data_IF_245760997081
#
_entry.id   IF_245760997081
#
_cell.length_a   1.000
_cell.length_b   1.000
_cell.length_c   1.000
_cell.angle_alpha   90.00
_cell.angle_beta   90.00
_cell.angle_gamma   90.00
#
_symmetry.space_group_name_H-M   'P 1'
#
loop_
_entity.id
_entity.type
_entity.pdbx_description
1 polymer ?
#
# COMPACT_ATOMS: atom_id res chain seq x y z
N UNK A 1 -28.46 13.28 -16.47
CA UNK A 1 -28.96 13.64 -15.58
C UNK A 1 -27.58 14.67 -15.13
N UNK A 2 -27.93 16.27 -15.03
CA UNK A 2 -27.17 17.09 -14.66
C UNK A 2 -26.74 16.88 -12.91
N UNK A 3 -25.57 16.50 -12.20
CA UNK A 3 -25.61 16.34 -11.24
C UNK A 3 -25.45 17.93 -10.75
N UNK A 4 -26.06 18.23 -9.60
CA UNK A 4 -26.52 19.72 -9.05
C UNK A 4 -25.14 19.23 -7.90
N UNK A 5 -23.73 20.34 -8.29
CA UNK A 5 -22.68 19.97 -7.65
C UNK A 5 -22.61 20.96 -6.38
N UNK A 6 -23.87 22.03 -6.16
CA UNK A 6 -23.43 22.95 -5.45
C UNK A 6 -24.11 22.57 -3.79
N UNK A 7 -25.70 21.40 -4.65
CA UNK A 7 -26.40 20.33 -3.41
C UNK A 7 -25.18 19.70 -2.67
N UNK A 8 -24.52 18.71 -3.44
CA UNK A 8 -23.64 17.93 -3.43
C UNK A 8 -22.63 18.62 -2.47
N UNK A 9 -22.18 19.32 -2.73
CA UNK A 9 -20.87 20.25 -1.91
C UNK A 9 -21.41 20.88 -0.65
N UNK A 10 -22.84 21.28 -0.48
CA UNK A 10 -23.56 21.68 0.69
C UNK A 10 -23.58 21.18 1.54
N UNK A 11 -24.19 19.35 1.18
CA UNK A 11 -24.67 18.31 1.47
C UNK A 11 -23.47 17.63 2.38
N UNK A 12 -22.35 17.72 1.96
CA UNK A 12 -20.94 16.99 2.10
C UNK A 12 -20.66 17.85 3.42
N UNK A 13 -20.52 18.97 3.57
CA UNK A 13 -20.13 20.13 4.48
C UNK A 13 -21.08 20.08 5.72
N UNK A 14 -22.14 19.93 5.74
CA UNK A 14 -22.96 19.53 6.76
C UNK A 14 -22.80 18.48 7.35
N UNK A 15 -22.51 16.75 6.90
CA UNK A 15 -22.22 15.62 7.25
C UNK A 15 -20.15 16.09 7.67
N UNK A 16 -19.55 16.89 7.20
CA UNK A 16 -18.37 17.15 7.82
C UNK A 16 -18.17 17.65 9.12
N UNK A 17 -19.57 18.63 9.57
CA UNK A 17 -19.83 19.23 11.10
C UNK A 17 -20.70 18.39 12.04
N UNK A 18 -21.48 17.55 11.42
CA UNK A 18 -22.45 16.11 11.78
C UNK A 18 -21.16 14.98 12.15
N UNK A 19 -19.95 14.87 11.68
CA UNK A 19 -19.30 13.32 11.51
C UNK A 19 -19.88 12.19 11.22
N UNK A 20 -20.76 12.50 10.06
CA UNK A 20 -21.86 11.66 9.04
C UNK A 20 -20.96 11.18 7.95
N UNK A 21 -21.12 10.02 7.60
CA UNK A 21 -20.63 9.23 6.24
C UNK A 21 -21.68 9.27 5.72
N UNK A 22 -21.57 8.76 4.32
CA UNK A 22 -22.59 8.43 2.90
C UNK A 22 -21.97 7.51 2.30
N UNK A 23 -23.35 7.13 1.80
CA UNK A 23 -23.47 5.79 0.61
C UNK A 23 -23.52 6.75 -0.46
N UNK A 24 -22.28 6.75 -1.42
CA UNK A 24 -22.62 7.27 -2.96
C UNK A 24 -21.99 6.21 -3.93
N UNK A 25 -22.89 6.60 -4.68
CA UNK A 25 -22.32 6.20 -6.26
C UNK A 25 -21.31 7.14 -7.17
N UNK A 26 -20.07 6.26 -7.50
CA UNK A 26 -18.76 7.46 -7.65
C UNK A 26 -18.79 6.70 -8.99
N UNK A 27 -18.87 7.50 -10.18
CA UNK A 27 -19.03 7.58 -11.47
C UNK A 27 -17.09 7.82 -12.24
N UNK A 28 -15.90 7.94 -11.12
CA UNK A 28 -15.00 8.48 -11.65
C UNK A 28 -13.78 7.39 -11.57
N UNK A 29 -13.13 7.41 -11.76
CA UNK A 29 -12.09 6.10 -11.82
C UNK A 29 -11.62 5.05 -12.38
N UNK A 30 -11.07 3.92 -12.07
CA UNK A 30 -10.73 2.71 -12.93
C UNK A 30 -12.47 1.94 -12.76
N UNK A 31 -13.52 2.14 -11.90
CA UNK A 31 -14.30 1.37 -11.15
C UNK A 31 -15.08 2.71 -11.15
N UNK A 32 -15.97 3.09 -12.43
CA UNK A 32 -16.84 3.95 -12.48
C UNK A 32 -18.94 3.24 -12.00
N UNK A 33 -19.51 4.03 -11.39
CA UNK A 33 -20.92 3.38 -10.99
C UNK A 33 -20.70 2.29 -9.79
N UNK A 34 -19.48 2.63 -9.24
CA UNK A 34 -19.40 1.54 -7.63
C UNK A 34 -19.86 1.95 -6.70
N UNK A 35 -21.05 1.39 -5.98
CA UNK A 35 -21.24 2.01 -4.43
C UNK A 35 -20.03 2.54 -3.75
N UNK A 36 -19.60 2.94 -3.19
CA UNK A 36 -18.56 3.97 -1.86
C UNK A 36 -19.33 4.24 -0.68
N UNK A 37 -18.59 3.47 0.37
CA UNK A 37 -19.36 4.00 1.33
C UNK A 37 -18.03 5.10 1.81
N UNK A 38 -17.94 7.03 2.20
CA UNK A 38 -16.89 7.81 2.47
C UNK A 38 -17.87 9.02 3.53
N UNK A 39 -16.64 8.85 4.30
CA UNK A 39 -16.54 10.05 5.21
C UNK A 39 -15.58 11.62 4.96
N UNK A 40 -16.50 12.63 4.07
CA UNK A 40 -15.98 13.44 3.83
C UNK A 40 -14.86 13.94 5.29
N UNK A 41 -14.20 15.14 4.59
CA UNK A 41 -13.24 15.35 5.82
C UNK A 41 -12.94 17.19 5.14
N UNK A 42 -13.36 17.32 4.03
CA UNK A 42 -12.97 18.76 3.19
C UNK A 42 -13.79 18.84 2.43
N UNK A 43 -14.39 20.08 2.00
CA UNK A 43 -14.86 20.00 0.65
C UNK A 43 -14.40 21.20 -0.03
N UNK A 44 -13.77 21.31 -1.17
CA UNK A 44 -13.18 22.53 -1.88
C UNK A 44 -14.05 22.79 -2.99
N UNK A 45 -13.27 23.52 -4.00
CA UNK A 45 -14.16 24.17 -5.36
C UNK A 45 -14.56 23.00 -6.03
N UNK A 46 -14.13 22.04 -6.38
CA UNK A 46 -14.22 20.93 -7.45
C UNK A 46 -14.27 19.80 -6.91
N UNK A 47 -14.08 19.66 -5.77
CA UNK A 47 -13.79 17.74 -5.52
C UNK A 47 -13.99 17.86 -3.42
N UNK A 48 -14.32 16.60 -3.10
CA UNK A 48 -14.30 16.45 -1.56
C UNK A 48 -12.97 15.72 -1.02
N UNK A 49 -12.26 15.59 -0.19
CA UNK A 49 -11.10 14.78 0.58
C UNK A 49 -12.18 14.07 1.25
N UNK A 50 -11.93 12.73 1.13
CA UNK A 50 -13.39 12.18 2.19
C UNK A 50 -12.07 10.59 2.50
N UNK A 51 -13.12 10.34 3.24
CA UNK A 51 -12.32 8.42 3.98
C UNK A 51 -13.11 7.55 3.19
N UNK A 52 -12.78 7.39 2.35
CA UNK A 52 -13.39 5.48 1.79
C UNK A 52 -13.31 4.49 2.73
N UNK A 53 -14.26 4.30 3.07
CA UNK A 53 -14.41 2.76 3.89
C UNK A 53 -13.70 1.35 2.86
N UNK A 54 -14.63 1.41 1.53
CA UNK A 54 -14.13 0.71 1.04
C UNK A 54 -12.92 0.23 0.44
N UNK A 55 -11.90 1.11 0.61
CA UNK A 55 -10.66 0.81 0.44
C UNK A 55 -9.61 1.35 1.33
N UNK A 56 -10.36 1.71 2.50
CA UNK A 56 -9.98 2.04 3.88
C UNK A 56 -8.48 3.24 3.73
N UNK A 57 -8.94 3.93 2.95
CA UNK A 57 -7.83 5.14 2.48
C UNK A 57 -8.60 6.77 2.32
N UNK A 58 -7.83 7.27 2.34
CA UNK A 58 -8.65 8.69 2.16
C UNK A 58 -8.02 9.08 0.98
N UNK A 59 -9.09 9.81 0.01
CA UNK A 59 -9.06 10.24 -1.52
C UNK A 59 -9.81 11.28 -1.58
N UNK A 60 -9.23 12.03 -2.77
CA UNK A 60 -9.85 13.06 -3.27
C UNK A 60 -11.38 12.63 -4.63
N UNK A 61 -12.68 12.56 -4.30
CA UNK A 61 -13.63 12.61 -5.54
C UNK A 61 -14.08 13.56 -5.50
N UNK A 62 -14.21 13.71 -7.04
CA UNK A 62 -14.31 14.98 -7.46
C UNK A 62 -16.24 15.13 -7.52
N UNK A 63 -16.73 16.30 -7.29
CA UNK A 63 -18.26 16.48 -6.92
C UNK A 63 -19.25 16.66 -8.32
N UNK A 64 -18.56 16.58 -9.03
CA UNK A 64 -19.91 16.62 -10.38
C UNK A 64 -19.64 14.99 -10.62
N UNK A 65 -18.94 13.61 -10.03
CA UNK A 65 -19.01 12.73 -10.30
C UNK A 65 -19.60 11.89 -8.97
N UNK A 66 -19.94 12.60 -8.10
CA UNK A 66 -21.02 11.39 -6.92
C UNK A 66 -21.78 12.22 -6.94
N UNK A 67 -22.98 10.57 -7.14
CA UNK A 67 -24.24 10.91 -6.29
C UNK A 67 -24.14 10.35 -5.06
N UNK A 68 -25.06 11.22 -4.62
CA UNK A 68 -25.28 10.76 -3.42
C UNK A 68 -26.78 9.78 -2.85
N UNK A 69 -26.77 8.50 -2.37
CA UNK A 69 -27.57 7.91 -2.02
C UNK A 69 -28.24 8.31 -0.92
N UNK A 70 -29.79 8.85 -0.76
CA UNK A 70 -30.22 9.22 0.19
C UNK A 70 -31.25 7.65 0.46
N UNK A 71 -30.33 7.46 2.02
CA UNK A 71 -30.99 6.59 2.61
C UNK A 71 -31.51 6.74 3.75
N UNK A 72 -32.77 6.91 4.37
CA UNK A 72 -33.10 7.59 5.46
C UNK A 72 -32.26 6.98 6.39
N UNK A 73 -32.58 8.65 7.10
CA UNK A 73 -32.05 8.60 8.59
C UNK A 73 -31.36 7.38 9.67
N UNK A 74 -29.88 7.93 10.12
CA UNK A 74 -29.96 7.56 11.45
C UNK A 74 -29.10 5.77 11.73
N UNK A 75 -27.63 6.21 11.53
CA UNK A 75 -27.13 4.75 11.91
C UNK A 75 -25.91 5.50 12.36
N UNK A 76 -25.81 5.71 14.03
CA UNK A 76 -25.01 6.35 15.12
C UNK A 76 -23.63 5.42 14.24
N UNK A 77 -22.36 5.74 14.31
CA UNK A 77 -21.41 5.66 14.14
C UNK A 77 -21.18 3.98 14.55
N UNK A 78 -20.86 2.93 14.08
CA UNK A 78 -19.97 1.73 14.75
C UNK A 78 -19.01 2.34 15.78
N UNK A 79 -19.28 2.34 17.14
CA UNK A 79 -18.48 3.04 18.18
C UNK A 79 -17.20 1.89 18.24
N UNK A 80 -16.43 2.95 18.14
CA UNK A 80 -15.02 2.38 18.20
C UNK A 80 -14.73 1.88 19.25
N UNK A 81 -14.36 -0.03 18.82
CA UNK A 81 -13.45 -0.63 19.21
C UNK A 81 -12.37 -0.38 18.71
N UNK A 82 -11.00 0.22 19.51
CA UNK A 82 -9.90 0.39 19.13
C UNK A 82 -9.95 -1.24 19.19
N UNK A 83 -9.33 -1.58 18.01
CA UNK A 83 -8.50 -3.41 17.96
C UNK A 83 -7.37 -2.84 18.92
N UNK A 84 -7.63 -3.31 20.05
CA UNK A 84 -5.95 -3.25 20.96
C UNK A 84 -5.16 -3.36 20.12
N UNK A 85 -4.67 -3.05 20.26
CA UNK A 85 -3.25 -3.25 19.55
C UNK A 85 -2.87 -3.97 19.25
N UNK A 86 -3.21 -5.09 18.13
CA UNK A 86 -2.49 -6.59 18.00
C UNK A 86 -1.00 -6.36 17.83
N UNK A 87 -0.11 -6.53 19.11
CA UNK A 87 1.54 -6.44 18.67
C UNK A 87 1.68 -6.93 17.27
N UNK A 88 2.07 -6.50 16.39
CA UNK A 88 2.63 -6.89 15.11
C UNK A 88 2.79 -8.45 15.14
N UNK A 89 2.40 -9.11 14.56
CA UNK A 89 2.35 -10.74 14.51
C UNK A 89 4.27 -10.77 14.55
N UNK A 90 4.92 -11.34 15.78
CA UNK A 90 6.41 -11.32 15.54
C UNK A 90 6.61 -11.84 14.35
N UNK A 91 7.60 -11.32 13.23
CA UNK A 91 8.55 -11.48 12.50
C UNK A 91 9.25 -12.50 13.59
N UNK A 92 9.83 -13.61 12.95
CA UNK A 92 10.33 -14.72 13.34
C UNK A 92 11.73 -13.59 14.48
N UNK A 93 11.71 -13.55 15.79
CA UNK A 93 12.15 -12.50 16.43
C UNK A 93 13.89 -12.17 15.41
N UNK A 94 14.47 -12.97 14.85
CA UNK A 94 15.64 -13.01 13.66
C UNK A 94 15.46 -12.07 12.48
N UNK A 95 14.34 -11.62 12.24
CA UNK A 95 14.70 -11.09 10.73
C UNK A 95 13.38 -9.78 11.25
N UNK A 96 14.24 -8.83 11.25
CA UNK A 96 13.80 -7.29 11.45
C UNK A 96 13.51 -6.44 10.38
N UNK A 97 14.68 -6.39 9.63
CA UNK A 97 14.99 -5.94 8.11
C UNK A 97 15.45 -6.48 6.76
N UNK A 98 15.07 -5.94 6.19
CA UNK A 98 16.06 -6.77 4.64
C UNK A 98 17.78 -6.96 4.83
N UNK A 99 18.04 -6.14 5.68
CA UNK A 99 19.73 -6.27 6.24
C UNK A 99 19.98 -7.82 6.89
N UNK A 100 19.02 -8.04 7.82
CA UNK A 100 19.15 -9.10 8.84
C UNK A 100 19.28 -10.56 7.45
N UNK A 101 18.11 -10.28 6.41
CA UNK A 101 17.79 -11.02 5.16
C UNK A 101 19.38 -11.48 4.16
N UNK A 102 20.00 -10.08 4.02
CA UNK A 102 21.15 -9.76 3.36
C UNK A 102 22.70 -10.82 4.28
N UNK A 103 22.97 -10.36 5.21
CA UNK A 103 23.77 -11.12 6.08
C UNK A 103 23.31 -12.15 6.45
N UNK A 104 22.55 -12.77 6.85
CA UNK A 104 22.43 -14.04 6.63
C UNK A 104 22.71 -15.26 5.42
N UNK A 105 22.11 -14.43 3.99
CA UNK A 105 21.50 -15.04 2.89
C UNK A 105 22.56 -14.29 1.64
N UNK A 106 23.46 -13.52 1.99
CA UNK A 106 24.11 -13.19 0.43
C UNK A 106 25.16 -13.97 0.07
N UNK A 107 25.98 -14.72 1.26
CA UNK A 107 26.89 -16.36 1.06
C UNK A 107 26.00 -17.11 0.23
N UNK A 108 25.32 -17.79 0.78
CA UNK A 108 24.30 -18.72 -0.18
C UNK A 108 24.05 -18.46 -1.63
N UNK A 109 23.18 -16.88 -1.78
CA UNK A 109 22.89 -17.00 -2.84
C UNK A 109 23.96 -16.78 -3.92
N UNK A 110 25.24 -16.02 -3.48
CA UNK A 110 26.55 -15.80 -4.15
C UNK A 110 27.20 -17.15 -4.59
N UNK A 111 27.20 -18.32 -3.85
CA UNK A 111 27.18 -19.40 -4.01
C UNK A 111 26.81 -20.44 -4.91
N UNK A 112 25.32 -19.65 -5.09
CA UNK A 112 24.27 -20.32 -6.07
C UNK A 112 24.35 -19.58 -7.76
N UNK A 113 24.87 -18.64 -7.64
CA UNK A 113 25.45 -17.64 -8.73
C UNK A 113 25.39 -16.76 -8.89
N UNK A 114 24.03 -16.19 -7.83
CA UNK A 114 23.81 -15.14 -7.82
C UNK A 114 24.48 -13.58 -7.11
N UNK A 115 24.73 -12.41 -8.46
CA UNK A 115 25.25 -11.05 -7.71
C UNK A 115 24.09 -10.70 -6.28
N UNK A 116 24.75 -10.24 -5.23
CA UNK A 116 23.64 -9.55 -3.85
C UNK A 116 24.40 -8.26 -4.04
N UNK A 117 23.35 -7.42 -3.71
CA UNK A 117 23.56 -5.68 -4.22
C UNK A 117 22.86 -5.61 -2.67
N UNK A 118 23.07 -4.92 -1.63
CA UNK A 118 22.18 -3.73 -0.68
C UNK A 118 21.94 -2.51 -1.20
N UNK A 119 20.68 -2.24 -0.82
CA UNK A 119 20.62 -0.40 -1.23
C UNK A 119 20.03 -0.06 -0.24
N UNK A 120 20.05 1.17 0.23
CA UNK A 120 19.43 2.43 1.22
C UNK A 120 18.10 2.60 0.42
N UNK A 121 17.39 3.01 0.56
CA UNK A 121 16.18 4.20 0.13
C UNK A 121 15.21 4.32 1.51
N UNK A 122 14.75 5.60 0.29
CA UNK A 122 13.85 6.88 1.66
C UNK A 122 13.12 6.22 2.78
N UNK A 123 12.66 4.80 2.92
CA UNK A 123 11.98 3.88 3.63
C UNK A 123 12.51 2.78 4.49
N UNK A 124 13.16 2.89 3.88
CA UNK A 124 14.05 1.39 4.55
C UNK A 124 15.43 0.59 3.63
N UNK A 125 15.07 -0.60 3.15
CA UNK A 125 16.40 -1.28 2.95
C UNK A 125 15.94 -1.89 1.90
N UNK A 126 16.26 -2.18 0.26
CA UNK A 126 16.37 -3.29 -0.66
C UNK A 126 17.32 -4.03 -0.85
N UNK A 127 17.20 -5.44 -1.11
CA UNK A 127 18.24 -6.54 -1.30
C UNK A 127 17.86 -6.56 -2.79
N UNK A 128 18.49 -6.78 -3.74
CA UNK A 128 19.12 -6.57 -5.16
C UNK A 128 19.54 -8.35 -5.47
N UNK A 129 18.98 -9.12 -6.28
CA UNK A 129 19.73 -10.45 -6.84
C UNK A 129 19.73 -9.99 -8.31
N UNK A 130 20.71 -9.92 -8.80
CA UNK A 130 21.17 -10.14 -10.17
C UNK A 130 21.77 -11.02 -10.98
N UNK A 131 21.06 -11.34 -11.80
CA UNK A 131 21.90 -12.49 -12.99
C UNK A 131 23.17 -12.49 -13.69
N UNK A 132 24.04 -12.90 -14.00
CA UNK A 132 24.84 -12.68 -14.65
C UNK A 132 24.80 -12.85 -16.55
N UNK A 133 25.72 -11.85 -17.32
CA UNK A 133 25.33 -11.97 -18.16
C UNK A 133 26.52 -13.14 -18.90
N UNK A 134 26.18 -13.96 -20.38
CA UNK A 134 27.37 -15.12 -20.63
C UNK A 134 28.46 -14.58 -20.61
N UNK A 135 28.95 -13.42 -20.68
CA UNK A 135 30.41 -12.62 -20.41
C UNK A 135 30.77 -12.51 -18.70
N UNK A 136 30.19 -13.30 -17.87
CA UNK A 136 29.83 -12.94 -16.52
C UNK A 136 30.38 -11.71 -15.51
N UNK A 137 29.58 -10.82 -16.45
CA UNK A 137 29.62 -9.37 -15.71
C UNK A 137 27.97 -9.49 -14.62
N UNK A 138 27.48 -8.83 -13.60
CA UNK A 138 26.22 -8.97 -13.71
C UNK A 138 25.51 -7.93 -14.48
N UNK A 139 24.35 -8.20 -14.15
CA UNK A 139 23.30 -7.34 -14.91
C UNK A 139 23.06 -6.15 -14.02
N UNK A 140 22.75 -5.12 -14.67
CA UNK A 140 22.10 -3.46 -14.09
C UNK A 140 20.81 -3.38 -13.50
N UNK A 141 19.80 -4.41 -14.23
CA UNK A 141 18.79 -4.70 -13.53
C UNK A 141 18.54 -5.83 -13.02
N UNK A 142 18.42 -5.45 -11.77
CA UNK A 142 17.78 -6.78 -10.71
C UNK A 142 16.75 -7.58 -11.03
N UNK A 143 16.97 -8.81 -11.36
CA UNK A 143 16.27 -10.32 -11.27
C UNK A 143 14.88 -10.00 -10.59
N UNK A 144 15.55 -10.09 -9.31
CA UNK A 144 14.63 -9.73 -7.87
C UNK A 144 15.28 -8.98 -6.94
N UNK A 145 13.82 -8.15 -6.27
CA UNK A 145 14.01 -6.65 -5.34
C UNK A 145 13.09 -7.61 -3.97
N UNK A 146 13.99 -7.60 -3.08
CA UNK A 146 13.12 -7.73 -2.03
C UNK A 146 13.48 -6.26 -1.05
N UNK A 147 12.12 -5.94 -0.65
CA UNK A 147 12.05 -4.61 0.73
C UNK A 147 11.52 -4.35 1.76
N UNK A 148 11.66 -3.81 2.72
CA UNK A 148 10.89 -3.63 3.62
C UNK A 148 10.78 -2.02 3.95
N UNK A 149 9.63 -1.63 3.64
CA UNK A 149 8.97 -0.64 3.97
C UNK A 149 8.04 -0.47 5.29
N UNK A 150 8.46 0.01 6.21
CA UNK A 150 7.66 0.34 7.52
C UNK A 150 6.71 1.58 7.33
N UNK A 151 7.04 2.28 6.47
CA UNK A 151 6.05 3.57 6.37
C UNK A 151 5.42 3.56 4.74
N UNK A 152 4.24 4.12 4.40
CA UNK A 152 3.88 4.71 3.03
C UNK A 152 3.46 6.13 3.39
N UNK A 153 3.94 7.16 2.17
CA UNK A 153 3.64 8.40 2.27
C UNK A 153 3.19 8.88 1.05
N UNK A 154 1.88 9.75 1.08
CA UNK A 154 1.78 10.11 -0.21
C UNK A 154 2.57 11.55 -0.76
N UNK A 155 2.46 11.02 -2.06
CA UNK A 155 3.29 12.67 -2.46
C UNK A 155 2.26 13.81 -3.02
N UNK A 156 2.58 14.84 -2.58
CA UNK A 156 1.56 16.04 -3.12
C UNK A 156 2.44 16.71 -3.52
N UNK A 157 1.94 17.78 -4.76
CA UNK A 157 2.56 18.42 -5.49
C UNK A 157 1.52 19.44 -4.83
N UNK A 158 2.48 21.00 -4.01
CA UNK A 158 2.19 21.74 -3.53
C UNK A 158 1.47 23.02 -4.74
N UNK A 159 0.78 23.93 -4.66
CA UNK A 159 0.31 25.04 -5.77
C UNK A 159 1.70 25.68 -6.25
N UNK A 160 2.85 25.81 -5.38
CA UNK A 160 3.89 26.27 -5.77
C UNK A 160 4.73 25.30 -7.07
N UNK A 161 4.17 23.96 -7.23
CA UNK A 161 5.05 23.11 -7.77
C UNK A 161 5.89 22.23 -6.78
N UNK A 162 5.80 21.94 -5.57
CA UNK A 162 7.30 21.41 -4.87
C UNK A 162 6.78 19.90 -4.81
N UNK A 163 7.06 19.26 -4.42
CA UNK A 163 6.66 17.63 -4.01
C UNK A 163 7.12 17.56 -2.72
N UNK A 164 5.87 17.49 -1.53
CA UNK A 164 6.15 17.12 -0.43
C UNK A 164 5.66 15.72 0.05
N UNK A 165 6.08 15.12 1.45
CA UNK A 165 5.49 14.27 1.96
C UNK A 165 4.62 14.67 2.66
N UNK A 166 3.28 13.94 2.47
CA UNK A 166 2.06 13.76 3.21
C UNK A 166 1.39 12.53 3.61
N UNK A 167 0.58 12.27 4.35
CA UNK A 167 -0.37 10.99 5.01
C UNK A 167 0.94 10.12 5.46
N UNK A 168 1.68 10.55 6.14
CA UNK A 168 3.45 9.03 6.30
C UNK A 168 2.29 8.23 7.37
N UNK A 169 2.13 7.06 7.09
CA UNK A 169 1.45 5.75 8.10
C UNK A 169 1.99 4.50 7.46
N UNK A 170 1.85 3.89 8.79
CA UNK A 170 2.71 2.68 8.82
C UNK A 170 1.72 1.79 8.04
N UNK A 171 2.79 0.92 7.01
CA UNK A 171 2.32 0.14 6.05
C UNK A 171 1.88 -1.15 6.91
N UNK A 172 0.85 -1.93 6.32
CA UNK A 172 -0.32 -2.97 6.73
C UNK A 172 0.79 -4.21 6.30
N UNK A 173 1.33 -4.08 5.16
CA UNK A 173 2.46 -5.50 5.13
C UNK A 173 3.69 -4.40 4.26
N UNK A 174 4.34 -4.58 5.18
CA UNK A 174 6.07 -3.22 5.33
C UNK A 174 6.89 -4.29 4.42
N UNK A 175 6.68 -5.51 4.25
CA UNK A 175 7.82 -6.61 3.24
C UNK A 175 6.88 -6.40 1.64
N UNK A 176 8.03 -5.87 0.77
CA UNK A 176 7.57 -5.96 -0.41
C UNK A 176 8.72 -6.90 -1.42
N UNK A 177 8.07 -7.55 -2.13
CA UNK A 177 8.80 -8.32 -3.85
C UNK A 177 8.29 -7.64 -4.87
N UNK A 178 9.87 -8.16 -6.14
CA UNK A 178 9.04 -7.90 -7.26
C UNK A 178 10.27 -8.63 -8.40
N UNK A 179 9.50 -9.01 -9.35
CA UNK A 179 10.52 -10.01 -10.18
C UNK A 179 10.23 -9.48 -11.81
N UNK A 180 11.46 -9.38 -11.92
CA UNK A 180 11.20 -9.20 -13.87
C UNK A 180 10.71 -10.28 -14.56
N UNK A 181 10.87 -11.65 -14.11
CA UNK A 181 10.31 -12.81 -14.55
C UNK A 181 8.52 -12.61 -14.66
N UNK A 182 8.12 -12.59 -15.88
CA UNK A 182 6.53 -12.37 -16.12
C UNK A 182 6.03 -13.88 -15.72
N UNK A 183 5.16 -14.10 -14.37
CA UNK A 183 4.46 -14.98 -13.78
C UNK A 183 4.10 -14.95 -12.21
N UNK A 184 2.99 -15.69 -11.86
CA UNK A 184 2.88 -15.15 -10.51
C UNK A 184 4.38 -15.49 -9.21
N UNK A 185 4.41 -14.30 -8.43
CA UNK A 185 5.34 -13.83 -7.99
C UNK A 185 5.47 -14.68 -6.63
N UNK A 186 4.59 -15.66 -6.18
CA UNK A 186 4.30 -16.51 -5.11
C UNK A 186 5.75 -17.73 -5.01
N UNK A 187 5.84 -18.06 -6.31
CA UNK A 187 6.92 -19.26 -6.91
C UNK A 187 8.40 -19.20 -6.78
N UNK A 188 8.74 -17.77 -7.68
CA UNK A 188 9.95 -17.25 -6.98
C UNK A 188 10.15 -16.85 -6.39
N UNK A 189 9.20 -16.50 -4.74
CA UNK A 189 9.43 -15.93 -3.95
C UNK A 189 9.71 -17.15 -3.09
N UNK A 190 9.36 -18.33 -3.04
CA UNK A 190 8.95 -19.57 -2.76
C UNK A 190 10.51 -20.08 -2.29
N UNK A 191 10.91 -20.25 -4.31
CA UNK A 191 12.26 -20.85 -4.68
C UNK A 191 13.45 -20.07 -3.88
N UNK A 192 12.98 -18.56 -3.85
CA UNK A 192 14.30 -17.44 -3.31
C UNK A 192 14.80 -18.00 -1.99
N UNK A 193 13.10 -18.02 -1.25
CA UNK A 193 13.24 -17.75 0.61
C UNK A 193 13.93 -19.70 0.59
N UNK A 194 13.27 -20.18 -0.04
CA UNK A 194 13.87 -21.76 -0.01
C UNK A 194 14.95 -22.27 -0.08
N UNK A 195 15.43 -21.62 -1.58
CA UNK A 195 16.75 -21.84 -1.91
C UNK A 195 17.65 -20.77 -1.04
N UNK A 196 17.31 -19.90 0.01
CA UNK A 196 17.94 -19.15 0.86
C UNK A 196 18.30 -20.45 2.45
N UNK A 197 17.33 -21.02 2.30
CA UNK A 197 17.36 -22.37 3.27
C UNK A 197 16.69 -21.57 4.34
N UNK A 198 15.49 -20.88 4.37
CA UNK A 198 14.36 -20.64 5.01
C UNK A 198 13.49 -21.99 5.23
N UNK A 199 13.24 -22.34 6.17
CA UNK A 199 11.98 -23.65 6.58
C UNK A 199 10.67 -23.43 5.89
N UNK A 200 10.09 -23.83 4.74
CA UNK A 200 8.48 -24.19 4.11
C UNK A 200 7.84 -23.39 4.73
N UNK A 201 7.73 -23.15 6.21
CA UNK A 201 6.77 -23.08 7.05
C UNK A 201 7.05 -21.83 7.91
N UNK A 202 8.11 -21.08 7.75
CA UNK A 202 8.53 -19.82 8.03
C UNK A 202 8.54 -19.11 6.15
N UNK A 203 8.78 -19.71 5.03
CA UNK A 203 8.38 -19.21 3.81
C UNK A 203 6.76 -18.81 4.03
N UNK A 204 6.35 -20.03 4.26
CA UNK A 204 4.71 -19.53 4.15
C UNK A 204 3.89 -18.76 4.98
N UNK A 205 4.38 -18.33 6.29
CA UNK A 205 4.16 -17.45 7.39
C UNK A 205 4.61 -16.05 6.83
N UNK A 206 6.08 -16.15 6.01
CA UNK A 206 6.30 -14.54 5.79
C UNK A 206 5.50 -14.26 4.06
N UNK A 207 4.68 -15.29 3.38
CA UNK A 207 3.76 -14.95 2.49
C UNK A 207 2.75 -14.77 2.86
N UNK A 208 2.27 -15.32 3.87
CA UNK A 208 0.98 -14.53 4.52
C UNK A 208 0.64 -13.94 5.33
N UNK A 209 2.11 -13.14 5.51
CA UNK A 209 2.51 -11.93 6.86
C UNK A 209 2.62 -11.25 5.79
N UNK A 210 2.58 -10.81 4.85
CA UNK A 210 3.39 -9.88 4.10
C UNK A 210 2.89 -10.12 2.14
N UNK A 211 1.86 -10.85 0.91
CA UNK A 211 1.65 -10.32 0.28
C UNK A 211 -0.25 -10.54 0.37
#
# INVERSE_FOLDING_TARGET
MSVNIDAVASRLREGISAGEWFEIIYHGGSRPGAKRQIAPIAVMTDRVRARCYTSNAVKPFMLDKIEILEVGAISSAPMWNDPAAAPPPPATDKLKDVRDVFLLFSGPLQAKGWAVELEEHDCGWRMHLLGFFKNGKPRKTPTHTLSYDHTTYDLMITPEGETVVANVRPRTKPWGFRSIAYGKPEKPVMDFLAAAGMPEAEISRFLSAGF
#
